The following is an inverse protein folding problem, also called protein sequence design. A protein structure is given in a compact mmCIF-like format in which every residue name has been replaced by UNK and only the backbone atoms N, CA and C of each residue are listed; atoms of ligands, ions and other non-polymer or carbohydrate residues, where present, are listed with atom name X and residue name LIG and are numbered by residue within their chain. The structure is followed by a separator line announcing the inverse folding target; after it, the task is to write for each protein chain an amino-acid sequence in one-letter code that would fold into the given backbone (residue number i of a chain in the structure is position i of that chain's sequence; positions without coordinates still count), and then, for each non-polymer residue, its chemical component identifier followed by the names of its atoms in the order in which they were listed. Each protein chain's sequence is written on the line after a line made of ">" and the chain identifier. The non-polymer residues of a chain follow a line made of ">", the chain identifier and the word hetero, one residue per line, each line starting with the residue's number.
data_IF_130322030054
#
_entry.id   IF_130322030054
#
_cell.length_a   1.000
_cell.length_b   1.000
_cell.length_c   1.000
_cell.angle_alpha   90.00
_cell.angle_beta   90.00
_cell.angle_gamma   90.00
#
_symmetry.space_group_name_H-M   'P 1'
#
loop_
_entity.id
_entity.type
_entity.pdbx_description
1 polymer ?
#
# COMPACT_ATOMS: atom_id res chain seq x y z
N UNK A 1 -34.73 34.11 10.79
CA UNK A 1 -35.17 33.83 9.64
C UNK A 1 -34.66 32.18 9.21
N UNK A 2 -35.44 31.44 9.50
CA UNK A 2 -34.37 29.88 9.08
C UNK A 2 -34.54 30.25 7.33
N UNK A 3 -33.05 30.10 6.58
CA UNK A 3 -33.38 30.20 5.21
C UNK A 3 -33.82 28.40 5.08
N UNK A 4 -34.84 28.13 4.50
CA UNK A 4 -35.63 27.07 3.93
C UNK A 4 -34.75 26.87 2.72
N UNK A 5 -33.59 26.78 2.34
CA UNK A 5 -32.83 26.67 1.15
C UNK A 5 -33.31 24.86 0.83
N UNK A 6 -34.17 24.94 -0.54
CA UNK A 6 -34.49 23.22 -0.41
C UNK A 6 -33.10 22.50 -1.12
N UNK A 7 -32.55 21.65 -0.38
CA UNK A 7 -31.18 20.51 -1.03
C UNK A 7 -31.46 20.21 -2.36
N UNK A 8 -31.07 20.46 -3.26
CA UNK A 8 -31.19 20.30 -4.62
C UNK A 8 -30.75 18.59 -4.72
N UNK A 9 -31.96 18.14 -5.12
CA UNK A 9 -31.87 16.50 -5.17
C UNK A 9 -30.72 16.30 -6.14
N UNK A 10 -29.57 15.83 -6.17
CA UNK A 10 -28.74 15.49 -6.88
C UNK A 10 -28.86 14.09 -7.62
N UNK A 11 -28.69 14.24 -8.78
CA UNK A 11 -28.65 13.21 -9.27
C UNK A 11 -27.58 12.31 -9.62
N UNK A 12 -27.27 10.72 -9.73
CA UNK A 12 -26.30 9.95 -10.10
C UNK A 12 -25.47 10.83 -11.21
N UNK A 13 -26.09 11.57 -12.17
CA UNK A 13 -25.09 12.02 -13.58
C UNK A 13 -24.49 12.86 -12.94
N UNK A 14 -25.16 13.57 -12.45
CA UNK A 14 -24.29 14.73 -11.47
C UNK A 14 -23.21 14.87 -10.31
N UNK A 15 -23.22 13.86 -9.57
CA UNK A 15 -21.93 13.16 -9.05
C UNK A 15 -20.36 12.59 -10.43
N UNK A 16 -21.21 12.04 -10.70
CA UNK A 16 -20.05 11.49 -11.74
C UNK A 16 -19.79 12.97 -12.63
N UNK A 17 -20.40 13.56 -13.10
CA UNK A 17 -19.93 15.20 -13.72
C UNK A 17 -18.72 15.60 -12.73
N UNK A 18 -19.25 15.41 -11.18
CA UNK A 18 -18.49 16.56 -10.88
C UNK A 18 -17.57 15.99 -10.57
N UNK A 19 -17.17 14.60 -10.46
CA UNK A 19 -15.89 13.44 -10.19
C UNK A 19 -15.18 13.84 -11.56
N UNK A 20 -16.21 13.61 -12.77
CA UNK A 20 -14.39 13.92 -14.12
C UNK A 20 -14.46 15.63 -13.89
N UNK A 21 -15.23 16.25 -13.27
CA UNK A 21 -14.59 17.83 -13.40
C UNK A 21 -13.39 18.12 -11.97
N UNK A 22 -13.57 17.47 -11.23
CA UNK A 22 -12.33 17.51 -10.17
C UNK A 22 -11.28 16.50 -10.75
N UNK A 23 -11.12 15.80 -11.15
CA UNK A 23 -10.20 15.10 -11.90
C UNK A 23 -9.55 15.50 -13.19
N UNK A 24 -10.43 16.38 -13.46
CA UNK A 24 -9.48 17.22 -14.90
C UNK A 24 -8.87 18.14 -13.98
N UNK A 25 -9.31 18.85 -13.30
CA UNK A 25 -8.66 19.93 -12.25
C UNK A 25 -7.69 19.19 -11.79
N UNK A 26 -7.21 17.77 -11.73
CA UNK A 26 -5.89 17.70 -10.98
C UNK A 26 -4.71 17.79 -11.70
N UNK A 27 -4.22 18.40 -11.57
CA UNK A 27 -2.37 17.98 -12.09
C UNK A 27 -1.74 17.03 -11.18
N UNK A 28 -0.35 17.41 -12.69
CA UNK A 28 0.58 15.88 -12.07
C UNK A 28 1.46 16.96 -10.38
N UNK A 29 1.45 17.68 -10.47
CA UNK A 29 2.00 18.73 -9.66
C UNK A 29 1.15 18.16 -7.70
N UNK A 30 -0.30 18.10 -8.36
CA UNK A 30 -0.80 17.87 -7.40
C UNK A 30 -0.66 16.00 -6.75
N UNK A 31 -1.09 15.78 -7.93
CA UNK A 31 -0.49 14.09 -7.91
C UNK A 31 0.57 13.69 -6.82
N UNK A 32 1.82 14.46 -7.36
CA UNK A 32 3.36 14.37 -6.93
C UNK A 32 3.16 14.76 -5.41
N UNK A 33 2.81 16.07 -5.06
CA UNK A 33 2.74 16.56 -3.48
C UNK A 33 2.14 15.78 -2.88
N UNK A 34 0.42 14.75 -3.49
CA UNK A 34 -0.12 13.87 -2.25
C UNK A 34 0.75 12.73 -2.20
N UNK A 35 1.20 12.21 -3.00
CA UNK A 35 2.09 11.15 -2.91
C UNK A 35 3.26 11.14 -2.29
N UNK A 36 3.86 12.59 -2.45
CA UNK A 36 5.08 12.74 -1.40
C UNK A 36 4.49 12.76 -0.32
N UNK A 37 3.68 13.42 0.25
CA UNK A 37 3.19 14.05 1.68
C UNK A 37 2.49 12.55 2.47
N UNK A 38 1.81 11.35 1.88
CA UNK A 38 1.42 9.95 1.74
C UNK A 38 3.07 8.75 2.09
N UNK A 39 4.02 9.39 1.59
CA UNK A 39 5.36 8.43 1.73
C UNK A 39 5.14 7.49 0.68
N UNK A 40 4.22 7.42 -0.49
CA UNK A 40 4.40 6.61 -1.61
C UNK A 40 5.59 6.31 -2.41
N UNK A 41 5.54 8.12 -2.22
CA UNK A 41 7.04 8.28 -3.44
C UNK A 41 8.38 7.48 -2.35
N UNK A 42 9.26 7.32 -2.70
CA UNK A 42 10.56 7.50 -1.54
C UNK A 42 11.27 8.57 -1.26
N UNK A 43 11.38 9.28 -0.25
CA UNK A 43 12.03 10.32 0.61
C UNK A 43 13.31 10.48 -0.74
N UNK A 44 13.15 11.40 -1.41
CA UNK A 44 14.39 11.94 -1.91
C UNK A 44 15.77 12.83 -1.11
N UNK A 45 16.75 11.82 -0.97
CA UNK A 45 17.36 12.47 0.28
C UNK A 45 17.54 14.14 -0.09
N UNK A 46 17.31 14.40 1.16
CA UNK A 46 17.84 16.62 0.93
C UNK A 46 19.23 16.69 0.73
N UNK A 47 19.19 17.19 -0.42
CA UNK A 47 20.89 17.66 -1.08
C UNK A 47 21.34 18.34 0.19
N UNK A 48 22.29 17.81 0.75
CA UNK A 48 23.24 18.36 1.89
C UNK A 48 23.99 19.18 0.86
N UNK A 49 24.75 20.24 1.26
CA UNK A 49 25.33 20.92 0.50
C UNK A 49 26.68 20.84 0.28
N UNK A 50 27.27 20.05 -0.75
CA UNK A 50 28.19 19.70 -1.39
C UNK A 50 28.60 18.82 -2.81
N UNK A 51 28.80 19.50 -3.57
CA UNK A 51 29.81 18.85 -4.39
C UNK A 51 29.05 18.31 -6.30
N UNK A 52 28.95 18.83 -7.40
CA UNK A 52 28.46 18.68 -8.56
C UNK A 52 28.75 17.26 -9.09
N UNK A 53 28.22 16.44 -8.96
CA UNK A 53 28.12 15.10 -9.91
C UNK A 53 27.28 15.05 -10.38
N UNK A 54 26.20 15.61 -11.50
CA UNK A 54 25.26 14.84 -12.67
C UNK A 54 25.34 13.52 -12.64
N UNK A 55 24.48 12.36 -12.20
CA UNK A 55 24.15 11.15 -12.48
C UNK A 55 23.10 11.14 -12.82
N UNK A 56 23.37 10.00 -13.29
CA UNK A 56 22.80 9.91 -14.54
C UNK A 56 21.54 8.29 -14.71
N UNK A 57 21.29 8.94 -13.50
CA UNK A 57 20.03 7.77 -12.37
C UNK A 57 18.35 7.65 -13.07
N UNK A 58 18.08 9.14 -13.85
CA UNK A 58 16.74 9.35 -13.84
C UNK A 58 16.64 8.51 -15.09
N UNK A 59 16.93 7.38 -15.87
CA UNK A 59 16.54 6.88 -16.96
C UNK A 59 16.71 5.30 -16.54
N UNK A 60 17.15 4.86 -15.70
CA UNK A 60 16.82 3.82 -14.69
C UNK A 60 15.82 3.36 -14.56
N UNK A 61 14.85 4.37 -13.53
CA UNK A 61 13.92 4.06 -13.27
C UNK A 61 12.74 4.35 -14.11
N UNK A 62 12.59 4.57 -15.02
CA UNK A 62 11.44 5.14 -16.14
C UNK A 62 11.52 3.40 -17.18
N UNK A 63 12.70 2.49 -16.90
CA UNK A 63 12.98 1.03 -17.71
C UNK A 63 12.18 -0.01 -16.87
N UNK A 64 12.87 0.78 -15.65
CA UNK A 64 12.02 -0.35 -14.83
C UNK A 64 10.74 -0.38 -14.65
N UNK A 65 10.07 0.47 -14.67
CA UNK A 65 8.36 1.12 -14.99
C UNK A 65 7.77 0.25 -15.80
N UNK A 66 8.29 0.60 -17.03
CA UNK A 66 8.40 -0.53 -18.67
C UNK A 66 8.07 -1.32 -18.54
N UNK A 67 9.02 -2.19 -18.10
CA UNK A 67 9.21 -3.58 -17.84
C UNK A 67 8.21 -4.64 -16.56
N UNK A 68 7.79 -3.54 -15.83
CA UNK A 68 6.72 -4.00 -14.81
C UNK A 68 5.51 -3.70 -15.72
N UNK A 69 5.03 -2.54 -16.21
CA UNK A 69 4.19 -2.89 -17.33
C UNK A 69 4.07 -3.79 -18.12
N UNK A 70 5.17 -4.26 -19.12
CA UNK A 70 4.74 -4.70 -19.84
C UNK A 70 4.68 -6.35 -19.07
N UNK A 71 5.23 -6.48 -17.87
CA UNK A 71 4.91 -7.99 -17.19
C UNK A 71 3.27 -8.04 -16.60
N UNK A 72 2.70 -7.10 -16.51
CA UNK A 72 1.47 -6.89 -16.25
C UNK A 72 0.60 -6.73 -17.51
N UNK A 73 0.70 -6.80 -18.73
CA UNK A 73 -0.01 -6.93 -19.23
C UNK A 73 -0.73 -8.07 -19.74
N UNK A 74 -2.37 -7.99 -19.12
CA UNK A 74 -2.78 -8.53 -18.93
C UNK A 74 -3.83 -8.37 -20.16
N UNK A 75 -3.94 -9.60 -20.72
CA UNK A 75 -5.14 -9.35 -22.32
C UNK A 75 -6.21 -9.52 -21.81
N UNK A 76 -6.82 -8.93 -22.82
CA UNK A 76 -8.54 -9.52 -22.91
C UNK A 76 -9.26 -10.59 -22.49
N UNK A 77 -8.52 -11.54 -23.18
CA UNK A 77 -8.69 -12.99 -23.45
C UNK A 77 -8.41 -13.62 -22.12
N UNK A 78 -7.56 -13.38 -21.13
CA UNK A 78 -7.36 -13.53 -19.68
C UNK A 78 -8.29 -12.85 -18.89
N UNK A 79 -8.79 -12.10 -19.17
CA UNK A 79 -9.71 -10.98 -17.96
C UNK A 79 -10.94 -12.01 -18.14
N UNK A 80 -11.32 -12.15 -19.27
CA UNK A 80 -12.40 -13.45 -19.78
C UNK A 80 -12.24 -14.72 -19.15
N UNK A 81 -11.21 -14.94 -19.40
CA UNK A 81 -10.58 -16.68 -18.32
C UNK A 81 -10.76 -16.41 -16.99
N UNK A 82 -10.39 -15.41 -16.37
CA UNK A 82 -10.83 -15.10 -15.27
C UNK A 82 -12.17 -14.96 -14.61
N UNK A 83 -13.16 -14.26 -15.12
CA UNK A 83 -14.08 -14.40 -14.98
C UNK A 83 -14.96 -15.65 -15.46
N UNK A 84 -14.45 -16.33 -16.58
CA UNK A 84 -15.11 -17.92 -16.57
C UNK A 84 -14.87 -18.76 -15.96
N UNK A 85 -13.18 -19.16 -15.19
CA UNK A 85 -13.19 -19.30 -13.93
C UNK A 85 -14.23 -19.63 -12.39
N UNK A 86 -14.40 -18.78 -12.64
CA UNK A 86 -15.43 -18.55 -10.94
C UNK A 86 -17.30 -19.23 -11.17
N UNK A 87 -17.34 -19.77 -12.41
CA UNK A 87 -18.64 -20.31 -13.01
C UNK A 87 -18.99 -21.82 -13.37
N UNK A 88 -17.69 -21.98 -13.09
CA UNK A 88 -17.06 -23.85 -13.15
C UNK A 88 -16.63 -24.53 -12.27
N UNK A 89 -17.02 -25.39 -11.71
CA UNK A 89 -16.18 -26.37 -10.37
C UNK A 89 -15.50 -25.40 -9.42
N UNK A 90 -15.90 -25.15 -8.45
CA UNK A 90 -15.29 -25.17 -7.19
C UNK A 90 -15.91 -26.76 -6.05
N UNK A 91 -15.48 -27.77 -6.51
CA UNK A 91 -14.90 -29.06 -5.75
C UNK A 91 -14.03 -28.58 -4.44
N UNK A 92 -14.44 -27.91 -3.98
CA UNK A 92 -13.96 -27.39 -2.10
C UNK A 92 -12.59 -28.54 -1.98
N UNK A 93 -11.61 -28.74 -2.27
CA UNK A 93 -10.38 -29.36 -1.82
C UNK A 93 -10.56 -28.43 -0.59
N UNK A 94 -10.74 -28.95 0.33
CA UNK A 94 -10.63 -28.27 2.34
C UNK A 94 -8.55 -28.01 2.12
N UNK A 95 -8.36 -26.89 1.93
CA UNK A 95 -7.33 -26.24 2.16
C UNK A 95 -7.06 -26.08 3.18
N UNK A 96 -6.47 -26.72 4.37
CA UNK A 96 -6.01 -26.65 5.88
C UNK A 96 -5.18 -25.46 6.48
N UNK A 97 -6.45 -24.32 6.24
CA UNK A 97 -6.08 -23.04 6.53
C UNK A 97 -5.04 -22.99 7.37
N UNK A 98 -4.07 -23.16 7.13
CA UNK A 98 -3.10 -22.55 8.31
C UNK A 98 -3.53 -21.18 9.37
N UNK A 99 -4.06 -21.83 10.73
CA UNK A 99 -4.05 -20.41 11.64
C UNK A 99 -3.33 -19.38 11.04
N UNK A 100 -4.03 -18.25 10.30
CA UNK A 100 -3.65 -16.74 10.05
C UNK A 100 -3.72 -16.06 11.41
N UNK A 101 -2.38 -16.14 12.19
CA UNK A 101 -2.14 -15.40 13.16
C UNK A 101 -2.30 -13.54 12.72
N UNK A 102 -2.74 -12.67 13.62
CA UNK A 102 -3.17 -11.79 13.49
C UNK A 102 -2.03 -10.43 13.53
N UNK A 103 -1.61 -9.38 12.88
CA UNK A 103 -1.15 -8.45 13.31
C UNK A 103 -0.36 -8.16 14.67
N UNK A 104 -1.07 -8.23 14.98
CA UNK A 104 -1.25 -7.53 16.75
C UNK A 104 -0.54 -8.73 17.33
N UNK A 105 -0.85 -10.33 16.82
CA UNK A 105 -0.09 -11.24 17.45
C UNK A 105 1.71 -11.29 17.14
N UNK A 106 1.66 -11.41 16.09
CA UNK A 106 2.87 -11.05 14.90
C UNK A 106 3.44 -10.33 15.89
N UNK A 107 3.28 -8.90 16.29
CA UNK A 107 4.26 -8.02 16.85
C UNK A 107 4.47 -8.20 17.98
N UNK A 108 3.49 -9.01 18.98
CA UNK A 108 3.85 -8.96 20.43
C UNK A 108 4.52 -10.40 20.40
N UNK A 109 4.98 -11.08 19.41
CA UNK A 109 5.81 -12.72 18.92
C UNK A 109 6.98 -11.90 18.90
N UNK A 110 7.58 -10.76 17.70
CA UNK A 110 8.56 -9.77 17.58
C UNK A 110 9.27 -9.61 18.92
N UNK A 111 7.99 -8.88 19.74
CA UNK A 111 8.30 -7.97 20.60
C UNK A 111 9.52 -9.10 21.60
N UNK A 112 8.78 -10.01 21.76
CA UNK A 112 9.45 -11.06 22.98
C UNK A 112 10.81 -11.54 21.82
N UNK A 113 10.80 -11.73 20.97
CA UNK A 113 12.07 -12.13 19.86
C UNK A 113 13.16 -10.98 20.36
N UNK A 114 12.67 -9.49 19.88
CA UNK A 114 13.45 -8.71 20.69
C UNK A 114 14.20 -8.69 21.63
N UNK A 115 13.43 -8.85 22.67
CA UNK A 115 13.20 -8.73 24.04
C UNK A 115 14.62 -10.11 24.47
N UNK A 116 14.32 -11.20 23.83
CA UNK A 116 15.53 -12.23 24.09
C UNK A 116 17.18 -11.76 23.41
N UNK A 117 16.95 -10.74 22.38
CA UNK A 117 17.90 -10.69 21.94
C UNK A 117 18.61 -9.63 22.69
N UNK A 118 17.96 -8.39 23.41
CA UNK A 118 18.45 -7.48 24.00
C UNK A 118 19.25 -7.96 25.35
N UNK A 119 18.74 -9.38 25.89
CA UNK A 119 19.15 -10.33 27.28
C UNK A 119 19.76 -11.98 26.11
N UNK A 120 20.66 -12.07 25.45
CA UNK A 120 20.56 -13.56 24.87
C UNK A 120 21.48 -14.09 26.16
N UNK A 121 20.99 -15.60 26.17
CA UNK A 121 22.14 -16.59 26.48
C UNK A 121 23.20 -16.39 26.28
N UNK A 122 24.44 -16.38 27.34
CA UNK A 122 26.09 -16.34 26.98
C UNK A 122 26.20 -17.46 25.55
N UNK A 123 25.43 -18.21 25.88
CA UNK A 123 26.14 -19.26 24.50
C UNK A 123 25.32 -18.68 23.10
N UNK A 124 24.43 -17.97 23.21
CA UNK A 124 23.43 -17.57 21.48
C UNK A 124 24.43 -16.17 21.28
N UNK A 125 24.91 -16.08 20.38
CA UNK A 125 25.41 -14.98 19.38
C UNK A 125 24.42 -14.81 17.69
N UNK A 126 24.27 -13.81 18.04
CA UNK A 126 23.12 -12.99 17.18
C UNK A 126 24.24 -12.55 16.02
N UNK A 127 24.08 -12.15 14.99
CA UNK A 127 24.74 -10.97 13.86
C UNK A 127 23.91 -10.07 13.84
N UNK A 128 24.50 -9.14 13.76
CA UNK A 128 23.91 -7.59 13.72
C UNK A 128 23.05 -6.92 12.77
N UNK A 129 23.37 -7.61 11.49
CA UNK A 129 22.26 -7.84 10.67
C UNK A 129 20.71 -8.12 10.35
N UNK A 130 21.18 -9.40 11.41
CA UNK A 130 19.56 -10.26 11.76
C UNK A 130 18.83 -9.80 12.83
N UNK A 131 19.61 -8.76 13.68
CA UNK A 131 18.76 -8.12 14.49
C UNK A 131 18.11 -6.97 14.14
N UNK A 132 18.76 -6.13 12.86
CA UNK A 132 18.49 -5.01 12.09
C UNK A 132 17.14 -5.31 11.05
N UNK A 133 17.27 -6.37 10.09
CA UNK A 133 16.14 -7.34 9.73
C UNK A 133 15.23 -7.57 10.81
N UNK A 134 15.06 -7.85 12.13
CA UNK A 134 13.87 -8.05 12.85
C UNK A 134 12.89 -6.50 13.30
N UNK A 135 13.99 -5.72 13.43
CA UNK A 135 13.39 -3.82 13.32
C UNK A 135 13.07 -3.76 12.38
N UNK A 136 13.23 -3.55 10.88
CA UNK A 136 12.94 -3.59 9.79
C UNK A 136 11.39 -4.36 9.40
N UNK A 137 11.45 -5.57 10.08
CA UNK A 137 9.94 -6.42 9.71
C UNK A 137 8.84 -6.00 10.75
N UNK A 138 9.01 -5.22 12.30
CA UNK A 138 8.89 -4.80 12.92
C UNK A 138 8.11 -3.36 12.40
N UNK A 139 8.63 -2.82 11.89
CA UNK A 139 8.18 -1.25 10.97
C UNK A 139 7.10 -1.72 10.20
N UNK A 140 7.97 -2.47 9.15
CA UNK A 140 6.50 -2.67 7.65
C UNK A 140 5.34 -3.50 8.51
N UNK A 141 5.40 -4.37 9.49
CA UNK A 141 4.08 -5.03 10.16
C UNK A 141 3.14 -3.77 11.18
N UNK A 142 3.88 -2.96 11.41
CA UNK A 142 3.38 -1.65 11.90
C UNK A 142 2.71 -0.97 11.13
N UNK A 143 3.29 -0.66 9.64
CA UNK A 143 2.62 0.33 8.66
C UNK A 143 1.61 -0.49 7.83
N UNK A 144 1.71 -1.76 7.90
CA UNK A 144 1.26 -2.46 7.52
C UNK A 144 -0.74 -2.28 8.07
N UNK A 145 -0.54 -2.56 9.27
CA UNK A 145 -1.42 -2.48 10.32
C UNK A 145 -2.52 -1.64 10.37
N UNK A 146 -1.67 -0.17 10.09
CA UNK A 146 -1.99 1.51 10.54
C UNK A 146 -2.94 1.32 8.94
N UNK A 147 -2.33 1.10 8.04
CA UNK A 147 -3.00 1.14 6.36
C UNK A 147 -3.92 0.57 6.29
N UNK A 148 -3.95 -0.80 7.03
CA UNK A 148 -5.03 -2.00 7.37
C UNK A 148 -6.39 -1.32 8.16
N UNK A 149 -5.77 -0.22 8.89
CA UNK A 149 -6.97 0.19 9.72
C UNK A 149 -7.53 1.18 8.98
N UNK A 150 -7.06 2.18 8.13
CA UNK A 150 -7.53 3.24 7.38
C UNK A 150 -8.22 2.66 6.18
N UNK A 151 -7.65 1.49 5.71
CA UNK A 151 -8.69 0.80 4.35
C UNK A 151 -10.28 0.30 5.15
N UNK A 152 -10.39 -0.14 6.29
CA UNK A 152 -11.43 -1.12 6.97
C UNK A 152 -12.40 0.36 7.40
N UNK A 153 -11.61 1.72 7.46
CA UNK A 153 -13.12 2.80 7.82
C UNK A 153 -13.01 3.73 6.68
N UNK A 154 -12.54 3.37 5.56
CA UNK A 154 -12.82 3.66 3.98
C UNK A 154 -14.08 2.88 3.81
N UNK A 155 -13.75 1.23 3.54
CA UNK A 155 -14.47 -0.01 3.06
C UNK A 155 -15.73 0.36 3.91
N UNK A 156 -15.79 1.12 5.38
CA UNK A 156 -17.07 0.96 5.98
C UNK A 156 -18.09 2.21 5.49
N UNK A 157 -17.12 3.44 4.78
CA UNK A 157 -18.11 4.25 4.16
C UNK A 157 -18.88 4.34 2.95
N UNK A 158 -17.90 3.47 2.17
CA UNK A 158 -18.28 2.61 0.94
C UNK A 158 -19.47 1.80 0.75
N UNK A 159 -19.55 1.16 2.02
CA UNK A 159 -20.51 0.27 1.88
C UNK A 159 -22.45 0.67 2.71
N UNK A 160 -22.58 1.78 1.77
CA UNK A 160 -23.84 2.24 1.92
C UNK A 160 -24.73 1.60 0.84
#
# INVERSE_FOLDING_TARGET
>A
MELNIPVPKLKISDSISLSAKAWKAVTSETIRNCWSKTGILPISPSPSPSDEEQNDDDLNEIEEIQKLLDRYKITDEEIVNMVKLNETDLEEEELILQPKISASEALTSLDKVLSFLDNPPDTFTMEFNNRNLLYNLKKQIIRFNKNSGVQSVLDSWLNI
#
